data_IF_807525024104
#
_entry.id   IF_807525024104
#
_cell.length_a   1.000
_cell.length_b   1.000
_cell.length_c   1.000
_cell.angle_alpha   90.00
_cell.angle_beta   90.00
_cell.angle_gamma   90.00
#
_symmetry.space_group_name_H-M   'P 1'
#
loop_
_entity.id
_entity.type
_entity.pdbx_description
1 polymer ?
#
# COMPACT_ATOMS: atom_id res chain seq x y z
N UNK A 1 23.91 -6.76 -20.09
CA UNK A 1 22.53 -7.55 -18.37
C UNK A 1 21.73 -6.66 -18.39
N UNK A 2 20.36 -6.64 -18.19
CA UNK A 2 19.29 -5.44 -17.87
C UNK A 2 19.75 -5.89 -16.30
N UNK A 3 20.21 -4.98 -15.36
CA UNK A 3 19.89 -4.73 -13.74
C UNK A 3 18.55 -4.70 -13.57
N UNK A 4 17.75 -5.80 -13.57
CA UNK A 4 16.13 -6.57 -12.93
C UNK A 4 16.02 -6.03 -11.47
N UNK A 5 17.27 -5.53 -11.22
CA UNK A 5 17.07 -4.60 -9.58
C UNK A 5 16.65 -3.58 -9.08
N UNK A 6 16.83 -2.17 -10.66
CA UNK A 6 16.70 -0.99 -10.74
C UNK A 6 17.67 0.15 -10.06
N UNK A 7 18.86 -1.08 -9.66
CA UNK A 7 19.49 0.09 -8.59
C UNK A 7 20.45 1.31 -9.24
N UNK A 8 20.63 1.44 -10.51
CA UNK A 8 21.21 2.26 -11.69
C UNK A 8 20.20 2.85 -11.77
N UNK A 9 20.56 4.28 -12.13
CA UNK A 9 19.39 5.52 -12.76
C UNK A 9 19.34 4.86 -14.13
N UNK A 10 19.90 4.81 -14.83
CA UNK A 10 19.99 4.79 -16.73
C UNK A 10 19.08 3.23 -16.42
N UNK A 11 19.55 1.97 -15.56
CA UNK A 11 18.74 0.71 -15.56
C UNK A 11 17.30 1.12 -14.96
N UNK A 12 17.15 1.52 -14.02
CA UNK A 12 15.94 2.15 -13.59
C UNK A 12 14.83 2.42 -14.17
N UNK A 13 14.98 3.45 -15.06
CA UNK A 13 14.63 4.17 -15.92
C UNK A 13 13.92 2.91 -17.19
N UNK A 14 14.90 2.45 -17.70
CA UNK A 14 14.21 1.15 -18.37
C UNK A 14 13.41 -0.01 -17.91
N UNK A 15 14.08 -0.25 -16.87
CA UNK A 15 13.37 -1.25 -15.59
C UNK A 15 11.93 -0.67 -15.29
N UNK A 16 11.48 0.84 -15.03
CA UNK A 16 10.00 1.39 -14.86
C UNK A 16 9.51 1.30 -16.68
N UNK A 17 10.50 1.36 -17.24
CA UNK A 17 9.59 1.16 -18.25
C UNK A 17 8.83 0.13 -18.86
N UNK A 18 9.67 -1.02 -18.17
CA UNK A 18 9.32 -2.67 -18.24
C UNK A 18 8.16 -2.82 -18.06
N UNK A 19 8.01 -2.49 -16.56
CA UNK A 19 7.10 -3.01 -15.76
C UNK A 19 6.19 -2.26 -15.89
N UNK A 20 6.06 -0.81 -16.39
CA UNK A 20 5.05 -0.09 -17.10
C UNK A 20 4.27 -0.98 -18.24
N UNK A 21 5.07 -1.31 -19.19
CA UNK A 21 4.45 -1.67 -20.42
C UNK A 21 3.66 -3.59 -19.74
N UNK A 22 4.33 -3.69 -18.96
CA UNK A 22 3.69 -5.06 -17.96
C UNK A 22 2.28 -4.90 -17.81
N UNK A 23 2.66 -3.95 -16.91
CA UNK A 23 1.46 -3.10 -15.83
C UNK A 23 0.10 -2.82 -16.95
N UNK A 24 0.56 -2.26 -18.26
CA UNK A 24 -0.69 -2.45 -19.20
C UNK A 24 -1.37 -3.28 -20.03
N UNK A 25 -0.91 -4.44 -20.03
CA UNK A 25 -0.85 -5.63 -20.87
C UNK A 25 -1.57 -6.36 -19.76
N UNK A 26 -1.35 -6.53 -18.70
CA UNK A 26 -1.29 -7.48 -17.24
C UNK A 26 -1.74 -6.89 -16.06
N UNK A 27 -3.30 -5.78 -16.04
CA UNK A 27 -3.81 -5.13 -15.32
C UNK A 27 -3.98 -5.66 -13.96
N UNK A 28 -4.46 -6.65 -14.03
CA UNK A 28 -4.79 -7.74 -12.75
C UNK A 28 -3.77 -8.20 -11.65
N UNK A 29 -2.18 -7.77 -12.77
CA UNK A 29 -0.70 -8.99 -12.30
C UNK A 29 -0.99 -7.78 -11.13
N UNK A 30 -0.63 -7.89 -9.67
CA UNK A 30 -0.36 -7.23 -8.51
C UNK A 30 1.45 -7.22 -8.69
N UNK A 31 2.09 -8.39 -9.67
CA UNK A 31 3.26 -8.85 -9.26
C UNK A 31 4.29 -7.39 -10.12
N UNK A 32 3.73 -6.78 -11.36
CA UNK A 32 4.27 -5.49 -11.96
C UNK A 32 4.22 -4.29 -10.86
N UNK A 33 2.57 -3.77 -10.40
CA UNK A 33 2.52 -2.87 -9.73
C UNK A 33 2.95 -2.72 -8.54
N UNK A 34 3.13 -4.03 -8.03
CA UNK A 34 4.21 -4.03 -6.82
C UNK A 34 4.96 -3.70 -6.28
N UNK A 35 6.29 -4.26 -7.61
CA UNK A 35 6.95 -3.61 -7.76
C UNK A 35 7.89 -2.10 -7.81
N UNK A 36 6.89 -1.76 -9.21
CA UNK A 36 7.31 -0.32 -9.26
C UNK A 36 6.69 0.89 -7.98
N UNK A 37 5.64 0.06 -7.33
CA UNK A 37 5.16 0.88 -5.92
C UNK A 37 6.68 0.93 -5.11
N UNK A 38 7.25 -0.28 -4.66
CA UNK A 38 8.30 -1.17 -4.02
C UNK A 38 9.68 -0.39 -4.30
N UNK A 39 9.49 0.19 -5.79
CA UNK A 39 10.98 0.87 -6.33
C UNK A 39 10.41 2.07 -5.91
N UNK A 40 9.61 2.98 -5.82
CA UNK A 40 9.29 4.28 -5.26
C UNK A 40 9.26 4.48 -4.14
N UNK A 41 8.71 3.52 -3.60
CA UNK A 41 8.41 3.88 -1.97
C UNK A 41 10.26 3.80 -1.23
N UNK A 42 10.72 2.59 -2.05
CA UNK A 42 12.23 2.73 -1.64
C UNK A 42 12.80 3.36 -1.88
N UNK A 43 12.97 4.91 -3.16
CA UNK A 43 13.46 6.03 -3.12
C UNK A 43 12.90 7.08 -2.11
N UNK A 44 11.93 6.88 -1.35
CA UNK A 44 11.14 8.16 -1.16
C UNK A 44 10.22 8.69 -2.10
N UNK A 45 10.25 8.28 -3.05
CA UNK A 45 9.40 9.26 -4.07
C UNK A 45 8.18 8.07 -3.90
N UNK A 46 7.55 8.44 -2.60
CA UNK A 46 5.86 7.90 -2.62
C UNK A 46 4.93 8.74 -3.54
N UNK A 47 5.24 9.71 -3.51
CA UNK A 47 4.57 10.66 -4.45
C UNK A 47 3.96 10.40 -5.84
N UNK A 48 5.56 9.67 -6.57
CA UNK A 48 5.17 9.25 -7.90
C UNK A 48 4.16 8.27 -8.15
N UNK A 49 4.71 7.21 -7.21
CA UNK A 49 3.99 6.18 -6.96
C UNK A 49 2.74 6.16 -7.22
N UNK A 50 1.82 7.17 -6.21
CA UNK A 50 1.01 7.70 -6.00
C UNK A 50 -0.02 8.06 -6.96
N UNK A 51 0.33 9.32 -7.85
CA UNK A 51 0.60 9.82 -9.13
C UNK A 51 -0.01 8.41 -10.02
N UNK A 52 1.12 7.72 -10.50
CA UNK A 52 1.07 6.59 -11.43
C UNK A 52 0.25 5.44 -11.29
N UNK A 53 -0.18 5.08 -9.70
CA UNK A 53 -1.13 4.15 -9.69
C UNK A 53 -2.56 5.05 -10.03
N UNK A 54 -2.86 6.45 -9.73
CA UNK A 54 -4.00 7.53 -9.58
C UNK A 54 -4.03 7.37 -11.39
N UNK A 55 -2.87 7.49 -12.12
CA UNK A 55 -3.23 7.26 -13.65
C UNK A 55 -3.95 5.94 -14.13
N UNK A 56 -3.62 5.39 -13.51
CA UNK A 56 -3.97 3.71 -13.58
C UNK A 56 -5.47 3.35 -13.48
N UNK A 57 -5.63 4.08 -12.28
CA UNK A 57 -7.21 3.74 -11.91
C UNK A 57 -8.04 4.87 -12.22
N UNK A 58 -7.59 5.52 -13.25
CA UNK A 58 -8.50 6.45 -13.93
C UNK A 58 -8.28 5.89 -15.32
N UNK A 59 -7.61 4.69 -15.72
CA UNK A 59 -7.87 4.23 -16.83
C UNK A 59 -8.91 3.00 -17.31
N UNK A 60 -8.60 2.48 -15.81
CA UNK A 60 -9.50 0.77 -15.15
C UNK A 60 -9.80 1.41 -13.99
N UNK A 61 -10.95 2.49 -13.42
CA UNK A 61 -11.61 2.33 -12.03
C UNK A 61 -12.32 1.46 -11.46
N UNK A 62 -12.54 0.29 -11.94
CA UNK A 62 -12.64 -1.19 -11.62
C UNK A 62 -11.95 -2.18 -11.14
N UNK A 63 -10.51 -1.56 -11.32
CA UNK A 63 -9.46 -2.52 -11.23
C UNK A 63 -9.21 -2.92 -9.38
N UNK A 64 -9.28 -3.11 -8.74
CA UNK A 64 -8.94 -3.29 -7.30
C UNK A 64 -7.51 -3.24 -6.43
N UNK A 65 -6.19 -3.89 -7.59
CA UNK A 65 -5.47 -3.91 -7.25
C UNK A 65 -4.95 -2.39 -7.58
N UNK A 66 -5.54 -1.12 -8.07
CA UNK A 66 -4.82 -0.44 -7.91
C UNK A 66 -5.16 0.61 -7.07
N UNK A 67 -6.54 0.12 -6.89
CA UNK A 67 -7.19 0.99 -4.91
C UNK A 67 -5.69 0.31 -3.74
N UNK A 68 -5.99 -0.73 -4.00
CA UNK A 68 -5.06 -1.83 -3.25
C UNK A 68 -3.83 -1.10 -2.88
N UNK A 69 -3.05 -0.58 -3.97
CA UNK A 69 -1.70 -0.41 -4.06
C UNK A 69 -1.65 1.24 -3.51
N UNK A 70 -2.31 1.93 -3.87
CA UNK A 70 -2.86 3.26 -3.45
C UNK A 70 -2.48 3.01 -1.91
N UNK A 71 -3.73 2.50 -1.58
CA UNK A 71 -3.82 2.01 0.17
C UNK A 71 -2.40 1.89 0.52
N UNK A 72 -1.23 1.05 0.02
CA UNK A 72 -0.22 0.55 0.59
C UNK A 72 0.90 1.53 0.34
N UNK A 73 0.59 2.44 -0.54
CA UNK A 73 1.93 3.32 -0.24
C UNK A 73 1.23 4.52 0.58
N UNK A 74 0.37 4.55 1.44
CA UNK A 74 0.07 5.48 2.42
C UNK A 74 0.41 4.74 3.78
N UNK A 75 -0.04 3.04 3.53
CA UNK A 75 0.20 2.00 5.04
C UNK A 75 1.73 1.98 4.71
N UNK A 76 2.64 1.87 3.89
CA UNK A 76 4.57 1.77 4.35
C UNK A 76 4.48 3.20 4.57
N UNK A 77 4.29 4.60 4.42
CA UNK A 77 4.78 5.43 4.95
C UNK A 77 4.54 5.77 6.51
N UNK A 78 3.19 4.98 6.99
CA UNK A 78 2.89 4.74 8.49
C UNK A 78 3.47 3.59 8.83
N UNK A 79 4.35 2.54 8.12
CA UNK A 79 5.15 1.49 8.73
C UNK A 79 7.03 2.30 9.25
N UNK A 80 7.07 3.45 8.40
CA UNK A 80 8.63 4.25 8.03
C UNK A 80 8.11 4.96 8.90
N UNK A 81 7.04 5.82 9.64
CA UNK A 81 7.15 6.31 10.78
C UNK A 81 6.95 5.71 12.04
N UNK A 82 6.29 4.18 11.99
CA UNK A 82 6.11 3.72 13.06
C UNK A 82 7.88 3.47 13.99
N UNK A 83 8.26 3.11 12.72
CA UNK A 83 9.96 2.80 12.61
C UNK A 83 10.62 3.90 13.64
N UNK A 84 10.93 5.20 12.99
CA UNK A 84 11.14 6.49 13.44
C UNK A 84 10.55 6.40 14.78
N UNK A 85 9.24 6.47 15.14
CA UNK A 85 8.86 6.82 16.16
C UNK A 85 9.14 6.03 17.14
N UNK A 86 9.49 4.84 17.05
CA UNK A 86 10.08 3.77 18.27
C UNK A 86 11.54 4.03 18.68
N UNK A 87 12.31 4.75 17.71
CA UNK A 87 13.95 5.06 17.98
C UNK A 87 13.66 6.35 18.57
N UNK A 88 12.91 7.01 18.82
CA UNK A 88 12.75 7.79 19.70
C UNK A 88 12.45 8.33 21.16
N UNK A 89 13.40 9.34 21.67
CA UNK A 89 14.05 9.19 23.16
C UNK A 89 12.75 9.24 24.13
N UNK A 90 12.36 8.64 25.10
CA UNK A 90 11.35 8.36 26.20
C UNK A 90 11.46 10.28 26.95
N UNK A 91 12.12 10.70 26.58
CA UNK A 91 12.21 12.42 27.48
C UNK A 91 11.36 12.92 25.87
N UNK A 92 11.97 13.21 24.93
CA UNK A 92 10.92 13.47 23.74
C UNK A 92 9.67 13.46 23.70
N UNK A 93 8.93 13.57 24.59
CA UNK A 93 7.21 12.87 24.60
C UNK A 93 6.69 13.66 23.22
N UNK A 94 6.91 15.08 22.68
CA UNK A 94 6.74 15.89 22.19
C UNK A 94 6.74 15.35 20.36
N UNK A 95 8.36 14.83 20.28
CA UNK A 95 8.57 14.29 18.60
C UNK A 95 7.36 12.94 18.93
N UNK A 96 7.50 12.45 19.68
CA UNK A 96 6.55 10.99 19.67
C UNK A 96 5.12 11.04 19.56
N UNK A 97 4.51 12.36 19.88
CA UNK A 97 3.40 12.14 19.80
C UNK A 97 3.10 12.92 18.16
N UNK A 98 3.75 13.32 17.83
CA UNK A 98 4.14 14.23 16.72
C UNK A 98 4.16 13.49 15.40
N UNK A 99 5.09 12.42 16.11
CA UNK A 99 5.24 11.28 14.99
C UNK A 99 4.04 9.95 14.57
N UNK A 100 3.23 9.83 16.04
CA UNK A 100 2.10 9.06 16.24
C UNK A 100 0.94 9.82 15.75
N UNK A 101 0.77 11.04 15.71
CA UNK A 101 -0.07 11.83 14.41
C UNK A 101 0.07 11.63 13.58
N UNK A 102 1.43 11.77 12.79
CA UNK A 102 1.35 11.82 11.28
C UNK A 102 1.25 10.15 11.15
N UNK A 103 1.64 9.23 11.64
CA UNK A 103 1.74 7.46 11.41
C UNK A 103 -0.18 7.38 11.15
N UNK A 104 -0.88 7.68 12.49
CA UNK A 104 -2.45 7.89 12.16
C UNK A 104 -3.09 8.37 10.72
N UNK A 105 -2.30 9.52 11.03
CA UNK A 105 -3.07 10.16 9.62
C UNK A 105 -2.85 9.38 8.42
N UNK A 106 -1.59 8.50 7.93
CA UNK A 106 -1.47 7.75 6.87
C UNK A 106 -2.66 6.57 6.88
N UNK A 107 -2.53 6.23 8.47
CA UNK A 107 -3.31 4.93 8.40
C UNK A 107 -4.74 5.40 7.91
N UNK A 108 -5.64 6.43 8.34
CA UNK A 108 -6.69 6.62 7.59
C UNK A 108 -6.47 7.17 6.30
N UNK A 109 -5.66 7.52 5.62
CA UNK A 109 -5.54 8.02 4.18
C UNK A 109 -5.46 6.52 3.55
N UNK A 110 -5.21 5.50 4.06
CA UNK A 110 -4.80 4.28 3.33
C UNK A 110 -6.29 3.46 3.47
N UNK A 111 -6.70 3.74 4.37
CA UNK A 111 -7.91 3.03 5.29
C UNK A 111 -9.19 3.05 3.98
N UNK A 112 -10.00 4.17 3.38
CA UNK A 112 -10.43 4.31 1.95
C UNK A 112 -10.10 3.45 0.91
N UNK A 113 -8.80 3.31 0.54
CA UNK A 113 -8.38 2.89 -0.52
C UNK A 113 -8.23 1.17 -0.79
N UNK A 114 -7.93 0.43 0.76
CA UNK A 114 -8.57 -1.01 0.84
C UNK A 114 -9.95 -1.07 1.07
N UNK A 115 -11.01 -0.28 1.63
CA UNK A 115 -12.66 -0.73 1.55
C UNK A 115 -12.70 -0.79 -0.49
N UNK A 116 -12.28 0.45 -0.75
CA UNK A 116 -12.75 0.35 -2.16
C UNK A 116 -12.11 -0.71 -3.46
N UNK A 117 -10.94 -1.33 -2.79
CA UNK A 117 -10.58 -2.62 -3.08
C UNK A 117 -11.61 -3.80 -2.95
N UNK A 118 -11.74 -3.79 -1.40
CA UNK A 118 -12.69 -4.52 -1.58
C UNK A 118 -14.10 -4.68 -2.08
N UNK A 119 -14.69 -2.93 -2.08
CA UNK A 119 -15.70 -2.85 -2.98
C UNK A 119 -15.82 -3.36 -4.22
N UNK A 120 -14.75 -3.28 -4.81
CA UNK A 120 -14.54 -3.75 -6.16
C UNK A 120 -14.62 -5.16 -6.26
N UNK A 121 -13.48 -5.93 -5.49
CA UNK A 121 -13.22 -6.64 -5.44
C UNK A 121 -13.41 -8.02 -4.27
N UNK A 122 -14.93 -8.28 -3.15
CA UNK A 122 -15.07 -9.09 -2.42
C UNK A 122 -14.02 -10.16 -1.97
N UNK A 123 -13.32 -10.49 -3.14
CA UNK A 123 -12.69 -11.61 -3.02
C UNK A 123 -11.19 -11.10 -2.62
N UNK A 124 -10.72 -9.93 -1.86
CA UNK A 124 -9.42 -9.42 -2.78
C UNK A 124 -8.58 -9.27 -1.31
N UNK A 125 -8.05 -10.66 -1.12
CA UNK A 125 -7.73 -11.35 0.72
C UNK A 125 -6.90 -10.28 1.17
N UNK A 126 -6.21 -10.10 0.32
CA UNK A 126 -4.62 -8.76 1.04
C UNK A 126 -5.34 -7.46 1.06
N UNK A 127 -6.25 -6.91 0.70
CA UNK A 127 -6.92 -5.96 0.94
C UNK A 127 -7.84 -5.76 2.52
N UNK A 128 -8.33 -7.31 2.50
CA UNK A 128 -9.61 -8.06 3.93
C UNK A 128 -7.98 -7.86 4.58
N UNK A 129 -6.68 -8.81 4.80
CA UNK A 129 -6.06 -8.33 5.96
C UNK A 129 -5.28 -7.32 6.33
N UNK A 130 -5.24 -6.16 5.11
CA UNK A 130 -5.04 -5.05 5.53
C UNK A 130 -6.02 -4.03 6.59
N UNK A 131 -7.21 -4.60 5.80
CA UNK A 131 -8.23 -3.87 7.18
C UNK A 131 -8.35 -4.69 8.48
N UNK A 132 -8.25 -5.77 8.43
CA UNK A 132 -8.40 -6.65 9.17
C UNK A 132 -6.88 -5.88 10.57
N UNK A 133 -5.91 -5.56 9.71
CA UNK A 133 -4.89 -5.29 10.39
C UNK A 133 -4.90 -3.85 11.21
N UNK A 134 -5.51 -2.92 10.39
CA UNK A 134 -6.14 -1.45 10.74
C UNK A 134 -7.18 -1.42 11.74
N UNK A 135 -8.19 -2.08 11.77
CA UNK A 135 -9.10 -1.92 12.56
C UNK A 135 -8.85 -2.84 13.99
N UNK A 136 -7.74 -4.25 13.84
CA UNK A 136 -7.18 -4.32 15.33
C UNK A 136 -6.34 -3.07 16.01
N UNK A 137 -5.25 -2.33 15.01
CA UNK A 137 -4.97 -1.24 15.99
C UNK A 137 -5.46 0.10 15.47
N UNK A 138 -6.60 0.06 15.50
CA UNK A 138 -7.54 0.80 15.91
C UNK A 138 -8.61 0.60 16.83
N UNK A 139 -8.35 -0.54 17.60
CA UNK A 139 -9.16 -0.62 18.47
C UNK A 139 -10.55 -0.91 18.29
N UNK A 140 -10.74 -1.49 16.76
CA UNK A 140 -12.42 -1.21 16.23
C UNK A 140 -13.04 -2.72 15.98
N UNK A 141 -13.18 -3.42 16.89
CA UNK A 141 -13.79 -4.75 17.20
C UNK A 141 -14.53 -5.57 16.32
N UNK A 142 -15.65 -4.54 15.99
CA UNK A 142 -17.09 -4.79 15.19
C UNK A 142 -16.32 -5.50 13.35
N UNK A 143 -15.29 -4.11 13.46
CA UNK A 143 -15.07 -4.58 11.95
C UNK A 143 -13.66 -5.71 11.60
N UNK A 144 -13.08 -5.43 12.80
CA UNK A 144 -11.82 -6.68 12.96
C UNK A 144 -12.85 -7.86 12.99
N UNK A 145 -13.79 -8.18 13.52
CA UNK A 145 -14.12 -9.61 13.72
C UNK A 145 -15.02 -9.79 11.92
N UNK A 146 -15.64 -8.71 11.42
CA UNK A 146 -16.01 -8.84 10.53
C UNK A 146 -14.59 -9.47 8.98
N UNK A 147 -13.51 -8.70 9.51
CA UNK A 147 -12.97 -8.88 8.39
C UNK A 147 -11.98 -10.43 8.92
N UNK A 148 -12.01 -10.74 9.93
CA UNK A 148 -10.95 -12.00 10.21
C UNK A 148 -12.45 -13.42 9.55
N UNK A 149 -13.47 -12.92 9.74
CA UNK A 149 -14.51 -13.77 9.48
C UNK A 149 -14.82 -14.03 7.74
N UNK A 150 -14.50 -12.54 7.32
CA UNK A 150 -13.92 -12.98 5.66
C UNK A 150 -12.91 -13.33 5.42
N UNK A 151 -11.66 -13.33 5.92
CA UNK A 151 -10.67 -13.98 5.51
C UNK A 151 -10.53 -14.99 5.17
N UNK A 152 -10.99 -16.27 7.10
CA UNK A 152 -11.05 -17.34 7.30
C UNK A 152 -12.31 -17.67 5.93
N UNK A 153 -13.15 -17.06 5.12
CA UNK A 153 -14.03 -17.80 4.44
C UNK A 153 -13.76 -17.67 3.34
N UNK A 154 -12.44 -17.31 2.68
CA UNK A 154 -11.92 -16.76 1.66
C UNK A 154 -10.88 -17.81 1.78
N UNK A 155 -10.43 -18.26 2.33
CA UNK A 155 -9.11 -19.45 2.93
C UNK A 155 -9.44 -20.56 2.56
N UNK A 156 -10.77 -20.57 2.46
CA UNK A 156 -11.35 -22.47 2.38
C UNK A 156 -11.92 -22.73 1.04
N UNK A 157 -11.42 -21.63 -0.30
CA UNK A 157 -12.34 -22.07 -1.55
C UNK A 157 -10.89 -22.14 -2.33
#
# INVERSE_FOLDING_TARGET
>A
IIDITGTNLKDSAKYLGVLNEASAKYPDSTAFIGRITDYYTKKGDVAKSQEMLKKLAEKDPKNAVYQYYIGETYFKQALTLQEKRNNIDQKKKKEYDDMSAKMMSNIDQALPYYKKALEIDPKYADAVDKLKSIYGFKNDTPNYDAMSKLLVTLDKK
#
